data_IF_696674925123
#
_entry.id   IF_696674925123
#
_cell.length_a   1.000
_cell.length_b   1.000
_cell.length_c   1.000
_cell.angle_alpha   90.00
_cell.angle_beta   90.00
_cell.angle_gamma   90.00
#
_symmetry.space_group_name_H-M   'P 1'
#
loop_
_entity.id
_entity.type
_entity.pdbx_description
1 polymer ?
#
# COMPACT_ATOMS: atom_id res chain seq x y z
N UNK A 1 49.11 -41.08 -34.66
CA UNK A 1 48.90 -40.26 -33.68
C UNK A 1 48.22 -39.32 -34.38
N UNK A 2 47.15 -39.13 -35.51
CA UNK A 2 46.57 -38.32 -36.22
C UNK A 2 45.15 -38.42 -36.67
N UNK A 3 44.63 -39.70 -36.16
CA UNK A 3 43.08 -39.59 -36.29
C UNK A 3 41.79 -39.26 -35.59
N UNK A 4 42.64 -39.77 -34.10
CA UNK A 4 41.59 -39.35 -33.35
C UNK A 4 41.31 -37.86 -33.19
N UNK A 5 42.34 -37.17 -33.22
CA UNK A 5 41.94 -35.30 -32.81
C UNK A 5 40.39 -35.08 -33.91
N UNK A 6 40.85 -35.62 -35.54
CA UNK A 6 39.81 -35.20 -36.36
C UNK A 6 38.59 -35.50 -35.67
N UNK A 7 38.54 -36.52 -35.53
CA UNK A 7 36.77 -36.71 -34.80
C UNK A 7 36.10 -36.75 -33.94
N UNK A 8 36.68 -35.60 -33.15
CA UNK A 8 36.49 -35.25 -31.65
C UNK A 8 36.31 -33.71 -32.23
N UNK A 9 36.47 -33.29 -33.10
CA UNK A 9 36.06 -31.89 -33.76
C UNK A 9 35.01 -31.80 -34.55
N UNK A 10 34.27 -33.25 -35.12
CA UNK A 10 33.36 -33.28 -36.10
C UNK A 10 32.47 -33.48 -35.30
N UNK A 11 32.18 -34.25 -34.34
CA UNK A 11 31.40 -34.38 -33.11
C UNK A 11 30.71 -32.95 -32.74
N UNK A 12 31.69 -32.44 -32.60
CA UNK A 12 31.26 -30.18 -31.89
C UNK A 12 30.76 -30.03 -33.21
N UNK A 13 31.11 -29.96 -34.26
CA UNK A 13 30.37 -29.40 -35.26
C UNK A 13 29.14 -29.15 -35.27
N UNK A 14 28.35 -30.09 -35.40
CA UNK A 14 27.11 -31.11 -35.79
C UNK A 14 25.38 -30.70 -34.67
N UNK A 15 26.13 -29.45 -33.70
CA UNK A 15 25.13 -29.30 -33.11
C UNK A 15 24.84 -27.96 -32.95
N UNK A 16 25.90 -26.96 -33.67
CA UNK A 16 25.38 -25.67 -34.20
C UNK A 16 24.45 -25.17 -35.24
N UNK A 17 23.59 -25.87 -35.80
CA UNK A 17 22.87 -25.52 -36.44
C UNK A 17 21.56 -25.82 -35.94
N UNK A 18 21.03 -25.65 -35.44
CA UNK A 18 19.60 -25.04 -35.27
C UNK A 18 19.11 -23.69 -33.86
N UNK A 19 19.36 -22.51 -34.70
CA UNK A 19 18.71 -21.21 -34.04
C UNK A 19 17.64 -21.58 -33.55
N UNK A 20 17.22 -22.33 -32.40
CA UNK A 20 16.24 -22.32 -31.75
C UNK A 20 16.66 -21.64 -30.27
N UNK A 21 15.76 -20.01 -30.37
CA UNK A 21 15.47 -19.34 -29.17
C UNK A 21 15.44 -20.28 -28.20
N UNK A 22 16.27 -20.21 -27.11
CA UNK A 22 16.40 -20.52 -25.85
C UNK A 22 15.62 -19.76 -25.27
N UNK A 23 14.19 -20.58 -25.58
CA UNK A 23 12.98 -20.24 -24.24
C UNK A 23 13.19 -20.12 -22.59
N UNK A 24 13.77 -19.52 -22.27
CA UNK A 24 13.93 -19.72 -20.46
C UNK A 24 12.92 -20.62 -20.11
N UNK A 25 13.07 -21.88 -19.00
CA UNK A 25 11.81 -21.93 -18.74
C UNK A 25 11.10 -21.82 -17.96
N UNK A 26 12.23 -20.56 -17.56
CA UNK A 26 11.06 -19.69 -16.54
C UNK A 26 10.29 -18.52 -16.78
N UNK A 27 10.47 -18.37 -18.28
CA UNK A 27 9.57 -17.75 -19.15
C UNK A 27 8.16 -18.17 -19.52
N UNK A 28 7.83 -19.97 -19.94
CA UNK A 28 6.88 -20.36 -19.65
C UNK A 28 6.24 -20.74 -18.80
N UNK A 29 6.82 -20.53 -17.55
CA UNK A 29 5.92 -20.92 -16.25
C UNK A 29 5.19 -19.75 -15.67
N UNK A 30 5.96 -18.08 -16.17
CA UNK A 30 5.35 -17.39 -16.17
C UNK A 30 3.66 -16.87 -16.88
N UNK A 31 3.74 -17.32 -18.15
CA UNK A 31 2.74 -17.32 -18.95
C UNK A 31 1.72 -18.08 -18.71
N UNK A 32 2.16 -19.13 -17.85
CA UNK A 32 0.93 -20.03 -17.56
C UNK A 32 0.37 -19.82 -16.25
N UNK A 33 0.58 -19.12 -15.01
CA UNK A 33 0.23 -18.26 -14.18
C UNK A 33 -0.76 -17.19 -14.50
N UNK A 34 -0.42 -16.58 -15.76
CA UNK A 34 -0.86 -15.18 -16.19
C UNK A 34 -2.32 -15.60 -17.16
N UNK A 35 -2.48 -16.73 -17.35
CA UNK A 35 -4.05 -17.83 -18.07
C UNK A 35 -4.92 -17.99 -16.85
N UNK A 36 -4.66 -17.83 -15.76
CA UNK A 36 -5.45 -18.07 -14.30
C UNK A 36 -5.90 -16.89 -14.33
N UNK A 37 -7.21 -16.90 -14.99
CA UNK A 37 -7.90 -15.68 -14.52
C UNK A 37 -8.86 -16.49 -12.95
N UNK A 38 -8.03 -15.63 -12.22
CA UNK A 38 -8.38 -15.21 -10.61
C UNK A 38 -10.07 -15.05 -10.81
N UNK A 39 -10.81 -15.77 -10.24
CA UNK A 39 -12.19 -15.13 -10.04
C UNK A 39 -12.36 -13.94 -9.47
N UNK A 40 -12.99 -12.83 -10.31
CA UNK A 40 -13.58 -11.80 -9.19
C UNK A 40 -14.01 -11.57 -7.54
N UNK A 41 -13.31 -11.21 -7.25
CA UNK A 41 -13.40 -11.38 -5.96
C UNK A 41 -14.60 -10.38 -5.46
N UNK A 42 -16.02 -10.95 -5.27
CA UNK A 42 -16.81 -10.29 -4.65
C UNK A 42 -17.04 -10.63 -2.95
N UNK A 43 -16.51 -8.84 -2.46
CA UNK A 43 -16.30 -8.72 -1.37
C UNK A 43 -18.03 -8.50 -0.80
N UNK A 44 -18.96 -8.96 -0.20
CA UNK A 44 -20.04 -8.30 0.22
C UNK A 44 -19.90 -7.73 1.80
N UNK A 45 -20.62 -6.22 1.80
CA UNK A 45 -20.43 -5.10 2.58
C UNK A 45 -21.88 -5.81 3.51
N UNK A 46 -21.45 -5.43 4.65
CA UNK A 46 -22.03 -5.97 6.17
C UNK A 46 -23.21 -4.64 6.37
N UNK A 47 -23.22 -3.55 6.18
CA UNK A 47 -24.09 -2.76 6.60
C UNK A 47 -23.11 -2.48 7.52
N UNK A 48 -22.20 -1.77 8.19
CA UNK A 48 -21.68 -1.37 9.47
C UNK A 48 -21.25 0.04 9.01
N UNK A 49 -21.21 0.61 9.82
CA UNK A 49 -20.14 2.55 9.95
C UNK A 49 -19.08 2.08 8.76
N UNK A 50 -19.61 2.78 7.54
CA UNK A 50 -17.71 3.58 6.67
C UNK A 50 -17.40 4.77 7.23
N UNK A 51 -16.86 4.93 6.69
CA UNK A 51 -15.46 6.29 7.05
C UNK A 51 -15.64 6.97 5.43
N UNK A 52 -16.99 7.15 4.91
CA UNK A 52 -16.97 7.66 3.67
C UNK A 52 -17.40 9.40 3.82
N UNK A 53 -16.39 10.00 3.66
CA UNK A 53 -16.52 11.23 3.76
C UNK A 53 -16.23 11.97 2.61
N UNK A 54 -16.86 12.78 1.93
CA UNK A 54 -16.58 13.19 0.40
C UNK A 54 -17.07 14.57 0.83
N UNK A 55 -15.53 15.64 0.23
CA UNK A 55 -14.50 14.96 -0.79
C UNK A 55 -13.45 14.07 -0.43
N UNK A 56 -13.07 14.71 0.57
CA UNK A 56 -11.40 14.62 1.34
C UNK A 56 -11.30 13.78 2.10
N UNK A 57 -10.77 12.76 2.52
CA UNK A 57 -10.37 11.87 4.29
C UNK A 57 -9.32 12.57 4.33
N UNK A 58 -8.69 13.40 5.71
CA UNK A 58 -7.34 13.82 5.42
C UNK A 58 -6.91 13.41 6.90
N UNK A 59 -5.80 12.53 6.78
CA UNK A 59 -5.27 11.49 7.69
C UNK A 59 -4.08 12.33 8.61
N UNK A 60 -4.01 12.89 9.20
CA UNK A 60 -3.20 13.65 10.59
C UNK A 60 -1.98 12.92 11.32
N UNK A 61 -1.32 12.60 11.60
CA UNK A 61 -0.14 11.77 12.02
C UNK A 61 0.43 12.80 13.52
N UNK A 62 0.57 11.93 14.92
CA UNK A 62 1.45 12.55 15.47
C UNK A 62 2.27 11.39 15.53
N UNK A 63 3.61 11.74 15.44
CA UNK A 63 4.66 10.94 15.98
C UNK A 63 5.22 10.92 17.17
N UNK A 64 4.66 9.82 17.73
CA UNK A 64 4.79 9.83 19.83
C UNK A 64 6.19 9.11 19.69
N UNK A 65 7.72 9.71 19.90
CA UNK A 65 8.86 9.19 20.32
C UNK A 65 9.68 9.41 19.35
N UNK A 66 10.81 8.67 18.77
CA UNK A 66 11.93 9.10 18.28
C UNK A 66 11.80 7.79 17.07
N UNK A 67 11.43 8.26 15.97
CA UNK A 67 11.32 7.91 14.48
C UNK A 67 12.28 8.74 13.84
N UNK A 68 12.77 8.22 13.30
CA UNK A 68 14.23 8.15 12.14
C UNK A 68 13.25 8.88 10.83
N UNK A 69 13.73 9.50 10.10
CA UNK A 69 13.40 10.01 8.68
C UNK A 69 12.81 8.87 7.84
N UNK A 70 13.93 7.99 7.70
CA UNK A 70 13.30 7.05 6.98
C UNK A 70 12.61 5.70 7.38
N UNK A 71 12.25 5.41 8.80
CA UNK A 71 10.90 5.95 9.46
C UNK A 71 9.71 5.88 9.33
N UNK A 72 9.93 7.74 9.47
CA UNK A 72 8.48 8.09 9.18
C UNK A 72 7.92 8.58 7.51
N UNK A 73 9.44 8.07 6.58
CA UNK A 73 9.15 8.11 5.07
C UNK A 73 7.76 6.86 4.74
N UNK A 74 8.67 5.81 5.23
CA UNK A 74 8.08 4.31 5.23
C UNK A 74 5.96 4.42 5.55
N UNK A 75 5.93 4.99 6.67
CA UNK A 75 4.12 5.41 7.29
C UNK A 75 4.50 6.56 6.26
N UNK A 76 4.96 7.32 5.99
CA UNK A 76 3.75 8.12 4.97
C UNK A 76 3.68 7.62 3.64
N UNK A 77 4.35 6.93 3.33
CA UNK A 77 4.38 6.23 2.03
C UNK A 77 3.34 5.12 2.00
N UNK A 78 2.95 4.45 2.80
CA UNK A 78 2.05 3.85 3.30
C UNK A 78 0.64 4.22 3.56
N UNK A 79 0.57 5.53 4.01
CA UNK A 79 -0.22 6.41 4.22
C UNK A 79 -1.12 6.87 2.69
N UNK A 80 0.23 7.36 1.94
CA UNK A 80 0.08 7.79 0.53
C UNK A 80 -0.67 6.78 -0.32
N UNK A 81 0.03 5.33 -0.06
CA UNK A 81 -0.44 4.48 -0.58
C UNK A 81 -1.80 3.99 -0.96
N UNK A 82 -2.87 4.58 -0.25
CA UNK A 82 -4.20 4.23 0.07
C UNK A 82 -5.35 5.21 -0.94
N UNK A 83 -4.74 6.25 -1.39
CA UNK A 83 -5.07 7.23 -1.75
C UNK A 83 -5.12 7.48 -3.66
N UNK A 84 -3.92 6.14 -4.16
CA UNK A 84 -3.44 6.43 -5.27
C UNK A 84 -4.83 6.05 -6.04
N UNK A 85 -5.22 6.83 -7.04
CA UNK A 85 -5.68 6.59 -8.42
C UNK A 85 -5.71 5.18 -9.37
N UNK A 86 -7.01 4.79 -9.90
CA UNK A 86 -6.43 4.37 -10.49
C UNK A 86 -6.36 4.96 -12.12
N UNK A 87 -4.89 4.06 -12.17
CA UNK A 87 -4.36 4.56 -13.19
C UNK A 87 -2.98 5.64 -12.82
N UNK A 88 -2.58 5.47 -11.77
CA UNK A 88 -1.27 5.77 -10.98
C UNK A 88 -0.59 5.10 -10.86
N UNK A 89 -1.07 3.73 -10.38
CA UNK A 89 -0.36 2.56 -9.96
C UNK A 89 0.54 2.39 -10.68
N UNK A 90 1.74 2.31 -10.29
CA UNK A 90 2.92 1.57 -10.42
C UNK A 90 2.65 0.09 -10.08
N UNK A 91 3.51 -0.69 -10.66
CA UNK A 91 3.60 -2.32 -10.29
C UNK A 91 3.94 -2.86 -8.54
N UNK A 92 3.62 -1.73 -7.92
CA UNK A 92 4.06 -2.04 -6.37
C UNK A 92 2.66 -3.58 -5.26
N UNK A 93 3.23 -4.37 -4.82
CA UNK A 93 2.23 -5.23 -4.19
C UNK A 93 1.57 -4.52 -3.25
N UNK A 94 1.37 -3.68 -2.75
CA UNK A 94 0.74 -2.65 -2.15
C UNK A 94 -0.17 -2.00 -2.27
N UNK A 95 0.16 -1.38 -3.89
CA UNK A 95 -1.46 -0.70 -4.60
C UNK A 95 -1.96 -1.94 -5.13
N UNK A 96 -1.69 -2.77 -5.85
CA UNK A 96 -2.17 -3.90 -6.25
C UNK A 96 -3.24 -4.73 -5.41
N UNK A 97 -2.47 -4.67 -3.95
CA UNK A 97 -3.61 -4.92 -2.68
C UNK A 97 -5.00 -4.32 -2.69
N UNK A 98 -4.54 -2.93 -2.88
CA UNK A 98 -5.95 -1.82 -2.66
C UNK A 98 -6.88 -1.95 -3.48
N UNK A 99 -6.32 -1.87 -5.08
CA UNK A 99 -7.44 -2.27 -6.28
C UNK A 99 -8.32 -4.22 -5.97
N UNK A 100 -7.77 -5.06 -5.18
CA UNK A 100 -8.47 -5.64 -4.92
C UNK A 100 -9.72 -5.49 -3.99
N UNK A 101 -9.03 -4.64 -2.82
CA UNK A 101 -10.43 -3.77 -1.82
C UNK A 101 -11.08 -2.74 -2.49
N UNK A 102 -10.86 -2.17 -3.84
CA UNK A 102 -11.98 -1.82 -4.30
C UNK A 102 -12.92 -2.30 -5.02
N UNK A 103 -12.93 -3.81 -4.76
CA UNK A 103 -13.77 -4.43 -5.70
C UNK A 103 -14.68 -4.55 -4.39
N UNK A 104 -15.16 -3.91 -3.22
CA UNK A 104 -16.41 -4.10 -2.46
C UNK A 104 -17.30 -2.57 -2.87
N UNK A 105 -18.16 -3.28 -3.85
CA UNK A 105 -19.14 -2.98 -4.35
C UNK A 105 -20.61 -3.08 -3.29
N UNK A 106 -20.55 -1.64 -2.28
CA UNK A 106 -21.02 -1.50 -1.22
C UNK A 106 -21.74 -0.15 -0.87
N UNK A 107 -22.31 0.41 -1.39
CA UNK A 107 -22.89 1.52 -0.22
C UNK A 107 -22.42 3.01 -0.43
N UNK A 108 -20.76 2.92 -0.76
CA UNK A 108 -19.96 3.89 -0.59
C UNK A 108 -19.34 4.69 -1.81
N UNK A 109 -19.77 5.64 -2.46
CA UNK A 109 -18.74 6.16 -3.32
C UNK A 109 -17.28 5.72 -3.22
N UNK A 110 -16.49 5.22 -4.65
CA UNK A 110 -15.48 4.58 -3.89
C UNK A 110 -14.33 5.51 -4.50
N UNK A 111 -14.37 6.92 -3.65
CA UNK A 111 -13.78 8.22 -3.97
C UNK A 111 -13.26 8.86 -2.82
N UNK A 112 -13.42 8.55 -1.48
CA UNK A 112 -12.69 8.68 -0.20
C UNK A 112 -10.88 8.17 -0.56
N UNK A 113 -10.21 9.27 -1.27
CA UNK A 113 -8.83 9.33 -1.18
C UNK A 113 -8.30 9.70 -0.07
N UNK A 114 -7.89 9.31 1.16
CA UNK A 114 -7.40 9.75 2.14
C UNK A 114 -5.74 9.96 1.38
N UNK A 115 -5.84 11.49 2.07
CA UNK A 115 -4.72 12.44 1.40
C UNK A 115 -3.78 12.46 3.02
N UNK A 116 -2.67 13.16 2.85
CA UNK A 116 -1.89 13.02 4.26
C UNK A 116 -1.99 14.19 4.88
N UNK A 117 -2.44 14.56 5.85
CA UNK A 117 -2.63 15.89 6.29
C UNK A 117 -1.46 16.37 7.60
N UNK A 118 -1.53 17.53 8.24
CA UNK A 118 -0.70 17.90 9.26
C UNK A 118 -0.33 16.99 9.86
N UNK A 119 1.22 16.49 10.39
CA UNK A 119 1.96 16.04 11.12
C UNK A 119 2.83 16.61 12.46
N UNK A 120 2.57 16.02 13.76
CA UNK A 120 2.96 16.37 14.83
C UNK A 120 3.71 15.58 15.23
N UNK A 121 5.32 16.08 15.81
CA UNK A 121 6.51 15.14 16.28
C UNK A 121 6.46 15.87 17.70
N UNK A 122 6.53 14.66 18.85
CA UNK A 122 7.05 14.48 20.25
C UNK A 122 8.32 13.49 20.47
N UNK A 123 9.33 13.70 19.95
CA UNK A 123 10.30 13.22 20.55
C UNK A 123 10.81 12.73 21.74
N UNK A 124 10.47 13.82 22.94
CA UNK A 124 10.79 13.69 24.16
C UNK A 124 9.59 12.77 24.88
N UNK A 125 8.99 12.36 24.39
CA UNK A 125 7.99 11.62 25.29
C UNK A 125 6.72 12.14 26.14
N UNK A 126 6.32 13.27 26.07
CA UNK A 126 5.66 14.31 26.98
C UNK A 126 5.17 13.65 27.77
N UNK A 127 4.64 12.60 27.56
CA UNK A 127 3.40 11.85 28.55
C UNK A 127 4.15 9.98 28.92
N UNK A 128 5.60 10.33 29.07
CA UNK A 128 6.25 9.42 29.28
C UNK A 128 6.09 7.94 27.69
N UNK A 129 7.33 6.93 28.32
CA UNK A 129 7.44 6.24 27.43
C UNK A 129 6.03 5.22 26.94
N UNK A 130 4.96 5.09 28.25
CA UNK A 130 4.02 4.03 27.65
C UNK A 130 3.00 5.06 28.56
N UNK A 131 2.09 4.74 27.15
CA UNK A 131 0.63 5.26 27.11
C UNK A 131 -0.82 5.04 27.50
N UNK A 132 -1.11 5.25 28.35
CA UNK A 132 -2.93 4.77 28.58
C UNK A 132 -3.96 5.50 27.63
N UNK A 133 -4.98 5.04 27.79
CA UNK A 133 -5.90 5.45 26.53
C UNK A 133 -6.10 6.72 27.10
N UNK A 134 -6.17 6.99 28.14
CA UNK A 134 -6.52 8.69 28.45
C UNK A 134 -5.60 9.86 28.37
N UNK A 135 -4.46 8.99 27.95
CA UNK A 135 -3.21 10.07 27.38
C UNK A 135 -3.33 10.31 26.57
N UNK A 136 -3.85 9.51 24.88
CA UNK A 136 -4.26 9.79 23.77
C UNK A 136 -4.94 10.92 23.66
N UNK A 137 -5.92 11.20 24.18
CA UNK A 137 -6.75 12.41 24.34
C UNK A 137 -6.25 13.77 24.80
N UNK A 138 -5.26 13.60 25.54
CA UNK A 138 -4.50 14.21 26.66
C UNK A 138 -3.66 15.04 25.12
N UNK A 139 -2.96 14.31 24.64
CA UNK A 139 -1.97 14.44 23.36
C UNK A 139 -2.76 15.02 22.10
N UNK A 140 -3.90 14.92 21.81
CA UNK A 140 -4.70 15.13 20.79
C UNK A 140 -4.86 16.48 21.23
N UNK A 141 -5.44 17.01 22.54
CA UNK A 141 -5.59 18.19 22.74
C UNK A 141 -4.70 19.03 22.72
N UNK A 142 -3.39 18.52 23.07
CA UNK A 142 -2.29 19.57 23.53
C UNK A 142 -1.84 19.91 21.64
N UNK A 143 -1.78 18.67 21.04
CA UNK A 143 -1.91 19.02 19.60
C UNK A 143 -2.18 19.91 18.86
N UNK A 144 -3.63 19.64 19.19
CA UNK A 144 -4.74 20.89 18.80
C UNK A 144 -4.70 22.40 18.85
N UNK A 145 -4.72 22.44 20.84
CA UNK A 145 -4.23 23.97 21.71
C UNK A 145 -2.86 24.22 20.63
N UNK A 146 -1.50 23.62 20.04
CA UNK A 146 -0.47 23.87 20.07
C UNK A 146 -0.41 24.47 18.85
N UNK A 147 -2.05 24.26 18.04
CA UNK A 147 -2.13 24.42 16.28
C UNK A 147 -1.59 23.28 15.39
N UNK A 148 -1.04 22.56 15.77
CA UNK A 148 0.01 21.55 14.86
C UNK A 148 -0.94 20.26 14.33
N UNK A 149 -1.99 20.47 15.01
CA UNK A 149 -3.07 19.24 14.33
C UNK A 149 -4.15 20.48 13.71
N UNK A 150 -5.33 20.04 13.16
CA UNK A 150 -6.48 20.99 13.04
C UNK A 150 -7.66 20.15 14.58
N UNK A 151 -8.18 21.62 15.01
CA UNK A 151 -9.34 20.54 15.50
C UNK A 151 -10.17 19.26 15.30
N UNK A 152 -10.79 18.35 15.76
CA UNK A 152 -11.55 17.27 15.24
C UNK A 152 -12.67 18.25 14.31
N UNK A 153 -12.91 17.73 13.54
CA UNK A 153 -14.08 18.39 12.70
C UNK A 153 -15.63 17.48 13.39
N UNK A 154 -16.13 19.47 14.03
CA UNK A 154 -17.15 19.27 14.71
C UNK A 154 -18.48 18.95 13.71
N UNK A 155 -19.22 18.29 13.83
CA UNK A 155 -20.28 17.67 13.33
C UNK A 155 -20.90 19.15 12.93
N UNK A 156 -21.13 20.05 11.67
CA UNK A 156 -22.08 21.17 12.40
C UNK A 156 -23.50 20.79 12.89
N UNK A 157 -24.45 20.97 13.41
CA UNK A 157 -25.37 21.15 14.94
C UNK A 157 -26.37 20.77 13.62
N UNK A 158 -26.64 19.28 13.30
CA UNK A 158 -27.88 18.73 12.55
C UNK A 158 -27.41 17.39 11.99
N UNK A 159 -26.12 16.45 12.34
CA UNK A 159 -25.79 15.22 12.15
C UNK A 159 -25.69 14.42 13.28
N UNK A 160 -26.43 14.01 14.11
CA UNK A 160 -26.50 13.23 14.99
C UNK A 160 -25.79 12.14 14.12
N UNK A 161 -25.23 11.65 14.65
CA UNK A 161 -24.60 9.70 14.63
C UNK A 161 -24.03 9.43 15.73
N UNK A 162 -24.82 8.58 16.43
CA UNK A 162 -24.42 8.18 17.87
C UNK A 162 -23.12 7.37 17.78
N UNK A 163 -21.91 7.80 18.22
CA UNK A 163 -20.68 6.59 19.00
C UNK A 163 -19.74 7.35 19.74
#
# INVERSE_FOLDING_TARGET
>A
MGVLWAVCMAVVALLAVNGGASSSPYGQWRKLLDLVKEEPLVLKYHNGPLLTTTPLLNLHLLWYGKFTPAQRAIVVDFVQSLGMRKGEQGSSSVSTWWKTTEGYKGSAPSNSNPALGKQKVDETYSLGKSLKRSDIAALLESAVKSGALPPPETKKKGAELYL
#
